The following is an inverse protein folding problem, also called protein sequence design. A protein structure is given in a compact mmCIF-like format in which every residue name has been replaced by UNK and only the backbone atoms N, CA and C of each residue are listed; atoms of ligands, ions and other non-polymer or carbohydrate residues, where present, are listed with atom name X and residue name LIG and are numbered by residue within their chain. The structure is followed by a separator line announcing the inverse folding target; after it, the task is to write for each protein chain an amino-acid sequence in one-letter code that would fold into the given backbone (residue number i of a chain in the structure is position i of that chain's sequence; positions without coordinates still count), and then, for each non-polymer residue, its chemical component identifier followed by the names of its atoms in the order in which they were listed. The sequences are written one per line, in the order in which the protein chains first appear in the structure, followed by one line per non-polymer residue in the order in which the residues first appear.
data_IF_793766452235
#
_entry.id   IF_793766452235
#
_cell.length_a   1.000
_cell.length_b   1.000
_cell.length_c   1.000
_cell.angle_alpha   90.00
_cell.angle_beta   90.00
_cell.angle_gamma   90.00
#
_symmetry.space_group_name_H-M   'P 1'
#
loop_
_entity.id
_entity.type
_entity.pdbx_description
1 polymer ?
#
# COMPACT_ATOMS: atom_id res chain seq x y z
N UNK A 1 25.77 -14.02 12.81
CA UNK A 1 24.70 -12.98 13.35
C UNK A 1 24.32 -11.93 11.98
N UNK A 2 25.17 -11.43 11.66
CA UNK A 2 24.93 -10.58 10.69
C UNK A 2 24.22 -11.22 9.06
N UNK A 3 24.58 -12.16 8.76
CA UNK A 3 23.95 -12.37 7.45
C UNK A 3 22.18 -13.01 7.71
N UNK A 4 21.98 -13.04 8.87
CA UNK A 4 20.09 -13.51 9.17
C UNK A 4 19.67 -11.70 8.72
N UNK A 5 20.81 -10.61 9.38
CA UNK A 5 19.86 -9.27 9.47
C UNK A 5 19.91 -8.47 7.92
N UNK A 6 20.75 -9.05 7.51
CA UNK A 6 20.85 -8.61 5.77
C UNK A 6 19.74 -9.13 4.80
N UNK A 7 19.00 -10.72 5.34
CA UNK A 7 18.14 -11.49 4.85
C UNK A 7 16.78 -10.50 5.43
N UNK A 8 16.67 -10.17 6.31
CA UNK A 8 15.28 -9.56 6.86
C UNK A 8 15.57 -8.24 6.41
N UNK A 9 16.58 -7.39 6.33
CA UNK A 9 16.41 -5.96 5.74
C UNK A 9 15.93 -6.36 3.88
N UNK A 10 16.52 -7.03 3.55
CA UNK A 10 16.02 -7.80 1.92
C UNK A 10 14.22 -8.20 2.13
N UNK A 11 13.64 -8.95 2.83
CA UNK A 11 12.97 -9.18 2.85
C UNK A 11 11.80 -7.95 3.22
N UNK A 12 12.20 -7.28 3.70
CA UNK A 12 11.22 -5.76 4.71
C UNK A 12 11.47 -4.92 3.07
N UNK A 13 12.59 -5.36 2.51
CA UNK A 13 12.59 -4.26 1.57
C UNK A 13 11.14 -4.98 -0.18
N UNK A 14 11.35 -5.92 -0.23
CA UNK A 14 10.74 -6.70 -0.84
C UNK A 14 8.88 -6.73 -0.41
N UNK A 15 9.01 -6.71 1.11
CA UNK A 15 7.83 -6.42 1.51
C UNK A 15 6.58 -5.20 1.45
N UNK A 16 7.65 -4.10 1.51
CA UNK A 16 7.50 -3.08 0.91
C UNK A 16 7.16 -2.63 -0.22
N UNK A 17 7.88 -3.19 -1.15
CA UNK A 17 7.92 -3.16 -2.92
C UNK A 17 6.00 -3.61 -3.37
N UNK A 18 6.28 -4.64 -2.82
CA UNK A 18 4.70 -5.64 -3.18
C UNK A 18 3.41 -4.53 -2.10
N UNK A 19 3.53 -4.15 -1.15
CA UNK A 19 2.73 -3.39 -0.80
C UNK A 19 2.34 -1.99 -1.25
N UNK A 20 3.23 -1.08 -1.83
CA UNK A 20 2.93 -0.29 -2.80
C UNK A 20 2.43 -0.77 -4.29
N UNK A 21 2.59 -1.86 -4.81
CA UNK A 21 2.05 -2.34 -6.14
C UNK A 21 0.24 -2.86 -5.56
N UNK A 22 0.26 -3.03 -4.51
CA UNK A 22 -0.89 -3.70 -4.17
C UNK A 22 -2.08 -2.30 -3.99
N UNK A 23 -1.53 -1.53 -3.48
CA UNK A 23 -2.39 -0.06 -3.00
C UNK A 23 -2.65 0.41 -4.47
N UNK A 24 -2.06 0.55 -5.38
CA UNK A 24 -2.39 0.92 -7.08
C UNK A 24 -3.42 -0.14 -7.74
N UNK A 25 -3.17 -1.21 -7.25
CA UNK A 25 -4.22 -2.18 -7.77
C UNK A 25 -5.16 -2.26 -7.18
N UNK A 26 -5.55 -1.97 -5.47
CA UNK A 26 -6.75 -1.54 -4.91
C UNK A 26 -7.67 -0.32 -5.41
N UNK A 27 -6.51 1.01 -5.57
CA UNK A 27 -7.06 1.90 -5.73
C UNK A 27 -8.03 1.16 -7.75
N UNK A 28 -7.36 0.69 -8.52
CA UNK A 28 -7.68 0.74 -9.61
C UNK A 28 -9.39 -0.40 -9.60
N UNK A 29 -9.14 -1.17 -8.29
CA UNK A 29 -10.15 -2.24 -8.46
C UNK A 29 -11.56 -1.60 -7.64
N UNK A 30 -11.22 -0.66 -6.99
CA UNK A 30 -12.06 0.50 -6.09
C UNK A 30 -12.87 1.40 -6.61
N UNK A 31 -11.89 2.14 -7.81
CA UNK A 31 -12.07 3.35 -8.13
C UNK A 31 -13.16 2.83 -9.69
N UNK A 32 -14.39 2.33 -9.65
CA UNK A 32 -15.26 2.34 -10.59
C UNK A 32 -15.75 3.44 -10.98
N UNK A 33 -16.13 4.28 -10.11
CA UNK A 33 -16.39 5.83 -10.30
C UNK A 33 -15.70 6.75 -9.85
N UNK A 34 -15.76 8.29 -10.09
CA UNK A 34 -14.98 9.21 -9.73
C UNK A 34 -15.40 9.52 -8.08
N UNK A 35 -14.17 9.10 -7.23
CA UNK A 35 -14.05 9.83 -5.51
C UNK A 35 -13.11 10.94 -4.72
N UNK A 36 -13.93 11.51 -4.15
CA UNK A 36 -12.22 12.35 -3.42
C UNK A 36 -11.77 11.13 -2.56
N UNK A 37 -10.44 11.20 -3.08
CA UNK A 37 -9.65 10.53 -1.85
C UNK A 37 -9.81 10.49 -0.87
N UNK A 38 -10.79 11.48 0.20
CA UNK A 38 -10.48 11.10 1.20
C UNK A 38 -11.48 9.95 1.49
N UNK A 39 -12.45 9.81 0.96
CA UNK A 39 -13.15 8.46 0.32
C UNK A 39 -12.80 7.44 -0.03
N UNK A 40 -11.85 7.46 -0.71
CA UNK A 40 -11.17 5.57 -1.33
C UNK A 40 -10.58 5.80 -0.45
N UNK A 41 -9.26 6.63 0.84
CA UNK A 41 -8.74 6.09 1.87
C UNK A 41 -9.77 5.37 2.66
N UNK A 42 -10.84 5.86 3.15
CA UNK A 42 -12.39 4.57 4.10
C UNK A 42 -12.47 4.21 3.57
N UNK A 43 -12.74 3.45 2.38
CA UNK A 43 -12.54 2.71 1.53
C UNK A 43 -11.57 1.43 1.42
N UNK A 44 -10.36 1.47 1.12
CA UNK A 44 -9.23 1.26 1.04
C UNK A 44 -8.95 0.06 2.70
N UNK A 45 -9.25 1.16 3.53
CA UNK A 45 -9.12 1.14 4.86
C UNK A 45 -10.09 -0.15 5.30
N UNK A 46 -11.46 -0.04 4.96
CA UNK A 46 -12.31 -1.39 4.98
C UNK A 46 -12.08 -2.46 4.43
N UNK A 47 -10.79 -2.33 3.43
CA UNK A 47 -10.87 -3.54 2.75
C UNK A 47 -9.32 -4.52 3.24
N UNK A 48 -9.13 -3.71 4.34
CA UNK A 48 -7.48 -3.77 5.16
C UNK A 48 -6.44 -3.63 4.28
N UNK A 49 -6.23 -2.59 2.99
CA UNK A 49 -5.34 -1.83 2.88
C UNK A 49 -4.79 -0.38 3.40
N UNK A 50 -4.28 -0.53 4.44
CA UNK A 50 -3.74 0.54 5.02
C UNK A 50 -2.78 1.62 4.41
N UNK A 51 -2.94 2.66 4.08
CA UNK A 51 -2.87 3.57 3.04
C UNK A 51 -2.41 4.94 3.86
N UNK A 52 -1.23 6.00 3.61
CA UNK A 52 -1.92 7.37 4.67
C UNK A 52 -2.13 7.91 3.20
N UNK A 53 -2.42 9.05 3.52
CA UNK A 53 -2.86 10.38 2.94
C UNK A 53 -1.72 10.90 1.66
N UNK A 54 -0.70 11.08 2.45
CA UNK A 54 0.53 11.97 1.85
C UNK A 54 1.07 10.93 0.39
N UNK A 55 0.95 9.31 1.08
CA UNK A 55 1.07 8.29 0.36
C UNK A 55 0.37 8.12 -1.32
N UNK A 56 -0.97 8.57 -0.88
CA UNK A 56 -1.69 8.53 -1.80
C UNK A 56 -2.03 9.47 -2.94
N UNK A 57 -1.58 10.64 -2.46
CA UNK A 57 -1.52 11.93 -3.10
C UNK A 57 0.33 12.42 -2.76
N UNK A 58 0.90 12.15 -4.10
CA UNK A 58 2.26 12.83 -4.05
C UNK A 58 2.13 14.15 -4.24
#
# INVERSE_FOLDING_TARGET
MDEKRVDDEILIGHVQEIRRGSVVLACLAVLREPRYGYALLGTLRKAGIRVDGNTLYP
#
